data_IF_696750062166
#
_entry.id   IF_696750062166
#
_cell.length_a   1.000
_cell.length_b   1.000
_cell.length_c   1.000
_cell.angle_alpha   90.00
_cell.angle_beta   90.00
_cell.angle_gamma   90.00
#
_symmetry.space_group_name_H-M   'P 1'
#
loop_
_entity.id
_entity.type
_entity.pdbx_description
1 polymer ?
#
# COMPACT_ATOMS: atom_id res chain seq x y z
N UNK A 1 -21.76 20.97 -6.68
CA UNK A 1 -21.34 20.83 -5.23
C UNK A 1 -21.53 19.13 -5.47
N UNK A 2 -20.57 19.00 -4.24
CA UNK A 2 -20.68 17.27 -3.47
C UNK A 2 -21.31 17.39 -2.28
N UNK A 3 -21.75 15.55 -2.33
CA UNK A 3 -22.38 15.24 -1.22
C UNK A 3 -21.40 14.87 -0.36
N UNK A 4 -21.33 15.42 1.04
CA UNK A 4 -20.47 15.31 1.99
C UNK A 4 -20.64 16.33 3.33
N UNK A 5 -19.97 15.12 4.40
CA UNK A 5 -19.77 15.95 5.58
C UNK A 5 -18.86 16.33 6.26
N UNK A 6 -18.78 17.16 7.33
CA UNK A 6 -16.96 17.62 7.80
C UNK A 6 -16.45 16.27 8.46
N UNK A 7 -15.40 16.22 8.03
CA UNK A 7 -14.70 14.70 9.03
C UNK A 7 -13.63 15.61 10.11
N UNK A 8 -14.07 15.10 11.17
CA UNK A 8 -13.25 15.67 12.38
C UNK A 8 -12.39 14.45 12.79
N UNK A 9 -11.22 14.76 13.56
CA UNK A 9 -10.42 13.79 14.53
C UNK A 9 -10.04 14.53 15.56
N UNK A 10 -9.59 13.67 17.00
CA UNK A 10 -9.05 14.26 17.95
C UNK A 10 -7.34 13.45 17.70
N UNK A 11 -6.47 15.10 17.80
CA UNK A 11 -4.96 14.58 17.19
C UNK A 11 -4.14 14.91 18.48
N UNK A 12 -3.28 14.22 19.01
CA UNK A 12 -2.56 14.34 19.99
C UNK A 12 -1.27 14.36 19.94
N UNK A 13 -0.26 15.25 20.65
CA UNK A 13 0.71 15.72 20.53
C UNK A 13 1.73 15.58 22.16
N UNK A 14 2.49 14.40 21.94
CA UNK A 14 2.95 14.36 23.39
C UNK A 14 4.54 14.64 23.50
N UNK A 15 4.95 15.34 24.29
CA UNK A 15 5.86 15.95 24.39
C UNK A 15 7.25 14.75 25.24
N UNK A 16 7.81 13.85 24.63
CA UNK A 16 8.45 12.88 25.91
C UNK A 16 9.49 13.40 27.02
N UNK A 17 9.75 14.48 26.45
CA UNK A 17 10.97 15.59 27.71
C UNK A 17 10.21 15.69 28.54
N UNK A 18 9.12 16.34 28.35
CA UNK A 18 8.39 17.36 29.59
C UNK A 18 6.77 16.35 29.75
N UNK A 19 6.73 15.33 29.37
CA UNK A 19 5.68 14.55 29.48
C UNK A 19 4.36 15.45 29.29
N UNK A 20 4.23 16.47 28.64
CA UNK A 20 3.46 17.21 28.03
C UNK A 20 2.19 16.58 26.94
N UNK A 21 0.72 16.51 27.73
CA UNK A 21 -0.01 16.21 25.91
C UNK A 21 -1.21 17.59 25.86
N UNK A 22 -0.81 17.39 24.65
CA UNK A 22 -1.71 18.30 23.67
C UNK A 22 -2.68 18.05 22.83
N UNK A 23 -3.95 17.78 22.91
CA UNK A 23 -5.04 17.49 22.80
C UNK A 23 -5.60 18.74 21.62
N UNK A 24 -6.45 18.17 20.56
CA UNK A 24 -6.98 19.23 19.69
C UNK A 24 -7.90 18.43 18.96
N UNK A 25 -9.29 18.85 18.66
CA UNK A 25 -9.82 18.57 17.23
C UNK A 25 -9.71 19.08 16.21
N UNK A 26 -9.34 18.47 15.58
CA UNK A 26 -9.15 18.83 13.93
C UNK A 26 -9.53 18.46 13.34
N UNK A 27 -10.05 19.61 11.91
CA UNK A 27 -10.65 19.35 10.69
C UNK A 27 -9.88 18.46 10.29
N UNK A 28 -10.07 17.83 8.80
CA UNK A 28 -9.62 16.63 8.62
C UNK A 28 -10.15 17.37 7.15
N UNK A 29 -10.89 17.80 6.75
CA UNK A 29 -11.85 18.07 5.52
C UNK A 29 -13.19 17.51 5.59
N UNK A 30 -13.89 17.63 3.91
CA UNK A 30 -15.46 16.80 3.64
C UNK A 30 -15.18 15.64 3.26
N UNK A 31 -15.51 14.85 4.03
CA UNK A 31 -15.39 13.58 3.36
C UNK A 31 -17.12 13.54 3.00
N UNK A 32 -16.55 12.82 1.46
CA UNK A 32 -18.00 12.50 0.62
C UNK A 32 -18.71 11.11 1.31
N UNK A 33 -20.23 11.60 1.10
CA UNK A 33 -20.89 10.31 1.95
C UNK A 33 -21.95 9.61 0.74
N UNK A 34 -22.49 8.35 0.97
CA UNK A 34 -22.76 7.18 0.44
C UNK A 34 -24.37 7.93 0.32
N UNK A 35 -24.87 7.62 -0.70
CA UNK A 35 -26.41 7.77 -0.85
C UNK A 35 -27.19 6.49 -0.52
N UNK A 36 -28.53 7.20 -0.07
CA UNK A 36 -29.37 5.82 0.10
C UNK A 36 -29.54 4.69 -0.51
N UNK A 37 -28.93 5.28 -2.13
CA UNK A 37 -28.85 4.48 -3.56
C UNK A 37 -27.58 3.71 -3.90
N UNK A 38 -26.73 3.77 -2.42
CA UNK A 38 -25.25 3.65 -3.25
C UNK A 38 -24.55 4.10 -3.56
N UNK A 39 -24.82 5.18 -4.26
CA UNK A 39 -24.13 6.20 -4.70
C UNK A 39 -23.22 7.50 -4.64
N UNK A 40 -22.47 8.02 -5.19
CA UNK A 40 -21.81 9.59 -4.63
C UNK A 40 -21.64 10.71 -5.82
N UNK A 41 -22.36 11.96 -5.09
CA UNK A 41 -21.99 12.93 -5.94
C UNK A 41 -21.13 13.96 -5.44
N UNK A 42 -20.32 13.67 -6.50
CA UNK A 42 -18.90 14.13 -6.93
C UNK A 42 -19.31 15.64 -7.87
N UNK A 43 -19.00 16.74 -7.21
CA UNK A 43 -18.94 17.93 -8.45
C UNK A 43 -20.60 18.19 -9.14
N UNK A 44 -21.71 17.65 -8.45
CA UNK A 44 -22.91 17.63 -8.95
C UNK A 44 -23.51 16.38 -10.20
N UNK A 45 -22.18 15.28 -10.51
CA UNK A 45 -22.61 14.38 -10.89
C UNK A 45 -22.44 13.29 -10.01
N UNK A 46 -23.95 12.21 -9.98
CA UNK A 46 -23.61 11.27 -9.55
C UNK A 46 -22.37 10.20 -10.14
N UNK A 47 -22.35 9.31 -9.06
CA UNK A 47 -21.06 8.23 -9.48
C UNK A 47 -21.04 7.19 -8.73
N UNK A 48 -21.09 5.61 -9.15
CA UNK A 48 -20.70 4.93 -8.34
C UNK A 48 -19.48 4.28 -8.18
N UNK A 49 -19.20 3.71 -6.88
CA UNK A 49 -18.17 3.05 -6.91
C UNK A 49 -18.27 1.80 -7.23
N UNK A 50 -17.09 1.00 -8.19
CA UNK A 50 -17.38 -0.39 -8.27
C UNK A 50 -16.09 -0.85 -7.51
N UNK A 51 -15.99 -2.36 -7.39
CA UNK A 51 -15.21 -3.38 -6.34
C UNK A 51 -14.39 -3.88 -6.96
N UNK A 52 -13.42 -3.93 -6.67
CA UNK A 52 -12.24 -4.20 -7.81
C UNK A 52 -11.72 -5.48 -6.96
N UNK A 53 -11.65 -6.20 -8.13
CA UNK A 53 -10.91 -7.31 -7.67
C UNK A 53 -9.26 -7.49 -7.50
N UNK A 54 -8.74 -7.45 -6.40
CA UNK A 54 -7.35 -7.76 -6.39
C UNK A 54 -6.51 -9.55 -5.74
N UNK A 55 -5.15 -9.22 -6.07
CA UNK A 55 -4.90 -10.73 -5.17
C UNK A 55 -5.01 -10.26 -4.14
N UNK A 56 -4.95 -12.08 -3.54
CA UNK A 56 -5.40 -12.28 -2.22
C UNK A 56 -3.70 -11.72 -1.80
N UNK A 57 -3.96 -11.69 -0.06
CA UNK A 57 -2.23 -12.10 0.67
C UNK A 57 -2.39 -13.00 0.48
N UNK A 58 -0.87 -13.36 0.58
CA UNK A 58 -0.18 -14.87 0.34
C UNK A 58 1.31 -14.64 -0.24
N UNK A 59 2.12 -15.91 -0.60
CA UNK A 59 3.37 -16.22 -1.12
C UNK A 59 2.80 -16.58 -2.68
N UNK A 60 3.40 -15.80 -3.35
CA UNK A 60 3.33 -16.54 -4.93
C UNK A 60 4.67 -16.33 -5.70
N UNK A 61 4.80 -17.93 -6.03
CA UNK A 61 6.11 -17.86 -7.14
C UNK A 61 5.41 -18.27 -8.19
N UNK A 62 6.95 -17.71 -9.17
CA UNK A 62 6.83 -17.78 -10.50
C UNK A 62 7.98 -17.55 -11.20
N UNK A 63 8.23 -18.01 -12.29
CA UNK A 63 9.36 -18.26 -13.92
C UNK A 63 8.83 -17.91 -14.87
N UNK A 64 10.03 -16.96 -15.08
CA UNK A 64 10.17 -16.13 -16.55
C UNK A 64 11.48 -16.70 -16.81
N UNK A 65 11.01 -16.71 -18.74
CA UNK A 65 12.32 -16.80 -18.97
C UNK A 65 13.06 -15.67 -19.45
N UNK A 66 14.30 -15.36 -19.34
CA UNK A 66 14.75 -14.36 -19.41
C UNK A 66 15.19 -13.86 -20.76
N UNK A 67 14.89 -12.67 -21.04
CA UNK A 67 14.80 -12.78 -23.55
C UNK A 67 16.08 -11.94 -23.03
N UNK A 68 17.41 -11.97 -22.60
CA UNK A 68 18.56 -11.87 -22.92
C UNK A 68 19.80 -13.40 -22.34
N UNK A 69 19.09 -14.10 -22.25
CA UNK A 69 19.99 -15.49 -21.81
C UNK A 69 18.82 -16.52 -21.73
N UNK A 70 19.49 -17.94 -21.73
CA UNK A 70 18.62 -19.64 -21.77
C UNK A 70 18.49 -19.18 -20.14
N UNK A 71 18.26 -18.53 -19.34
CA UNK A 71 17.89 -18.88 -18.15
C UNK A 71 16.36 -17.96 -17.82
N UNK A 72 15.91 -18.84 -16.76
CA UNK A 72 14.70 -18.45 -16.21
C UNK A 72 15.18 -17.65 -14.71
N UNK A 73 14.41 -16.62 -14.48
CA UNK A 73 14.21 -15.96 -13.38
C UNK A 73 13.56 -16.09 -12.31
N UNK A 74 13.13 -16.33 -11.17
CA UNK A 74 12.45 -16.93 -10.03
C UNK A 74 12.07 -16.15 -9.56
N UNK A 75 10.67 -15.90 -9.28
CA UNK A 75 10.51 -14.51 -7.97
C UNK A 75 9.23 -14.97 -7.10
N UNK A 76 9.55 -14.71 -5.99
CA UNK A 76 8.51 -15.15 -4.66
C UNK A 76 8.34 -13.49 -4.07
N UNK A 77 6.90 -13.51 -4.19
CA UNK A 77 6.10 -12.21 -3.51
C UNK A 77 5.49 -12.34 -2.61
N UNK A 78 5.64 -11.54 -1.24
CA UNK A 78 5.04 -12.17 -0.31
C UNK A 78 4.11 -10.49 -0.22
N UNK A 79 2.70 -10.63 -0.37
CA UNK A 79 2.01 -9.78 -0.03
C UNK A 79 0.71 -9.83 0.89
N UNK A 80 1.01 -8.92 2.01
CA UNK A 80 0.30 -8.62 3.26
C UNK A 80 -1.20 -8.02 2.59
N UNK A 81 -2.02 -8.36 3.57
CA UNK A 81 -3.04 -7.82 3.78
C UNK A 81 -3.45 -6.31 3.48
N UNK A 82 -2.14 -5.43 4.44
CA UNK A 82 -2.04 -4.07 4.66
C UNK A 82 -0.48 -4.22 4.69
N UNK A 83 0.32 -3.04 4.40
CA UNK A 83 1.77 -2.88 4.57
C UNK A 83 2.51 -2.92 3.53
N UNK A 84 3.82 -3.31 3.59
CA UNK A 84 4.49 -3.31 2.90
C UNK A 84 5.07 -4.69 2.24
N UNK A 85 5.37 -4.52 0.98
CA UNK A 85 5.68 -5.93 -0.01
C UNK A 85 7.10 -6.26 0.12
N UNK A 86 6.84 -7.40 0.30
CA UNK A 86 8.68 -8.10 0.19
C UNK A 86 8.64 -8.88 -1.15
N UNK A 87 9.22 -8.62 -2.16
CA UNK A 87 9.85 -9.64 -3.43
C UNK A 87 10.97 -10.31 -3.34
N UNK A 88 11.41 -11.10 -3.84
CA UNK A 88 12.44 -12.20 -3.79
C UNK A 88 13.05 -12.25 -5.31
N UNK A 89 13.74 -12.27 -5.48
CA UNK A 89 14.45 -12.55 -7.00
C UNK A 89 15.53 -13.36 -7.56
N UNK A 90 15.66 -14.91 -8.17
CA UNK A 90 17.10 -14.96 -8.93
C UNK A 90 16.78 -14.37 -9.96
N UNK A 91 18.09 -14.21 -9.95
CA UNK A 91 18.74 -13.27 -11.30
C UNK A 91 18.97 -14.13 -12.46
N UNK A 92 19.61 -13.68 -13.67
CA UNK A 92 20.04 -14.17 -14.81
C UNK A 92 21.55 -14.29 -14.10
N UNK A 93 22.37 -13.80 -13.26
CA UNK A 93 23.30 -13.92 -12.93
C UNK A 93 23.90 -14.37 -11.70
N UNK A 94 22.47 -15.41 -11.60
CA UNK A 94 22.39 -16.27 -10.13
C UNK A 94 22.46 -15.88 -8.72
N UNK A 95 22.68 -14.31 -8.90
CA UNK A 95 22.05 -13.59 -7.65
C UNK A 95 20.67 -13.43 -7.03
N UNK A 96 20.53 -13.58 -5.59
CA UNK A 96 19.08 -13.76 -5.36
C UNK A 96 19.63 -12.24 -4.75
N UNK A 97 18.32 -11.34 -4.87
CA UNK A 97 17.97 -10.16 -4.42
C UNK A 97 16.61 -9.93 -3.68
N UNK A 98 16.38 -8.68 -2.92
CA UNK A 98 15.52 -8.51 -2.23
C UNK A 98 14.50 -7.12 -2.91
N UNK A 99 13.82 -6.88 -2.53
CA UNK A 99 12.78 -5.44 -2.71
C UNK A 99 11.85 -5.38 -1.72
N UNK A 100 12.32 -4.05 -0.82
CA UNK A 100 11.06 -4.34 0.23
C UNK A 100 10.27 -3.17 -0.59
N UNK A 101 9.07 -2.71 -0.73
CA UNK A 101 7.93 -1.67 -0.96
C UNK A 101 8.38 -0.96 -2.08
N UNK A 102 8.74 -2.28 -2.96
CA UNK A 102 9.09 -1.84 -4.34
C UNK A 102 10.03 -0.64 -4.56
N UNK A 103 10.79 -0.72 -3.28
CA UNK A 103 12.62 -0.08 -3.60
C UNK A 103 13.62 -0.60 -4.25
N UNK A 104 14.37 0.06 -4.43
CA UNK A 104 15.53 -0.60 -5.02
C UNK A 104 16.31 -1.91 -4.57
N UNK A 105 16.41 -2.78 -5.63
CA UNK A 105 17.07 -4.49 -5.56
C UNK A 105 18.11 -3.75 -4.89
N UNK A 106 18.48 -4.85 -3.70
CA UNK A 106 19.70 -5.19 -2.84
C UNK A 106 19.67 -6.78 -2.47
N UNK A 107 21.25 -7.01 -2.44
CA UNK A 107 21.27 -8.23 -2.28
C UNK A 107 20.66 -8.99 -0.92
N UNK A 108 19.91 -10.19 -0.89
CA UNK A 108 19.16 -10.73 -0.06
C UNK A 108 20.35 -11.26 1.70
N UNK A 109 21.59 -11.05 1.16
CA UNK A 109 22.37 -10.81 2.62
C UNK A 109 22.14 -9.84 3.27
N UNK A 110 21.77 -8.43 2.64
CA UNK A 110 21.91 -7.04 3.60
C UNK A 110 20.65 -7.66 4.30
N UNK A 111 19.40 -8.20 4.04
CA UNK A 111 18.43 -8.64 5.28
C UNK A 111 18.46 -9.35 5.77
N UNK A 112 19.23 -10.29 5.75
CA UNK A 112 19.98 -11.48 6.71
C UNK A 112 21.12 -11.35 7.69
N UNK A 113 21.59 -9.95 7.49
CA UNK A 113 22.53 -9.42 8.18
C UNK A 113 21.90 -8.84 9.47
#
# INVERSE_FOLDING_TARGET
ITYSAPLFVTAEFMNTSTMEIKSQTVFMGDFPLMTPKGTFIINGTERVVVSQLVRSPGAYFESTPDKTSDKDIFTAKIIPSRGAWIEFEVDKRDQVGVRLDRKRKQSVTVLLK
#
